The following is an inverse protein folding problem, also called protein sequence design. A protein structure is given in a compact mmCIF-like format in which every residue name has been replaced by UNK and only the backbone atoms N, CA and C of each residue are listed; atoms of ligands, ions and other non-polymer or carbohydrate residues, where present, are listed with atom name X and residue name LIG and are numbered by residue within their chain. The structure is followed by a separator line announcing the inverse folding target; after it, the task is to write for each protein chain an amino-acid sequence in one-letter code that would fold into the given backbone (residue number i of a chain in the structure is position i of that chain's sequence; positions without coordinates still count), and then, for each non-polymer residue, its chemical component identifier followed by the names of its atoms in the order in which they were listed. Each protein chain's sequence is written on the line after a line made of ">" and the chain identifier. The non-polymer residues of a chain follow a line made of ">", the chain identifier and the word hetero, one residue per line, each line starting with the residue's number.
data_IF_852755835068
#
_entry.id   IF_852755835068
#
_cell.length_a   1.000
_cell.length_b   1.000
_cell.length_c   1.000
_cell.angle_alpha   90.00
_cell.angle_beta   90.00
_cell.angle_gamma   90.00
#
_symmetry.space_group_name_H-M   'P 1'
#
loop_
_entity.id
_entity.type
_entity.pdbx_description
1 polymer ?
#
# COMPACT_ATOMS: atom_id res chain seq x y z
N UNK A 1 7.01 14.70 7.54
CA UNK A 1 7.90 13.78 7.43
C UNK A 1 7.97 12.73 6.29
N UNK A 2 9.17 12.75 6.00
CA UNK A 2 9.08 12.50 4.21
C UNK A 2 8.85 10.94 4.27
N UNK A 3 7.59 10.55 3.31
CA UNK A 3 6.95 9.11 3.09
C UNK A 3 6.06 8.68 4.17
N UNK A 4 5.20 9.48 4.85
CA UNK A 4 4.11 9.47 5.55
C UNK A 4 3.35 8.70 5.16
N UNK A 5 2.45 8.88 4.36
CA UNK A 5 1.69 8.19 3.65
C UNK A 5 2.13 6.82 3.29
N UNK A 6 3.08 6.93 3.12
CA UNK A 6 3.84 5.23 2.55
C UNK A 6 3.78 4.15 4.16
N UNK A 7 4.23 4.83 4.98
CA UNK A 7 4.00 4.80 6.09
C UNK A 7 2.87 4.34 7.37
N UNK A 8 1.71 5.11 7.37
CA UNK A 8 0.52 4.98 7.06
C UNK A 8 -0.40 3.83 6.56
N UNK A 9 -0.02 3.33 5.12
CA UNK A 9 -0.46 2.61 4.37
C UNK A 9 0.20 1.40 4.42
N UNK A 10 1.70 1.21 5.02
CA UNK A 10 2.28 0.22 6.14
C UNK A 10 1.60 -0.42 7.44
N UNK A 11 1.25 0.44 7.91
CA UNK A 11 0.20 0.04 9.31
C UNK A 11 -0.85 -0.78 9.08
N UNK A 12 -1.44 -0.11 8.03
CA UNK A 12 -2.60 -0.66 7.86
C UNK A 12 -2.64 -2.11 7.09
N UNK A 13 -1.75 -2.04 6.07
CA UNK A 13 -1.04 -3.66 5.61
C UNK A 13 -0.79 -4.49 7.23
N UNK A 14 -0.17 -4.15 8.58
CA UNK A 14 0.10 -4.72 9.47
C UNK A 14 -1.04 -4.84 10.13
N UNK A 15 -2.30 -4.36 10.65
CA UNK A 15 -3.41 -4.58 10.53
C UNK A 15 -4.45 -5.72 9.83
N UNK A 16 -4.21 -5.45 8.55
CA UNK A 16 -5.01 -6.13 7.64
C UNK A 16 -3.99 -7.38 7.34
N UNK A 17 -2.87 -8.16 7.33
CA UNK A 17 -2.31 -9.70 7.59
C UNK A 17 -2.02 -9.89 9.18
N UNK A 18 -2.67 -9.06 10.20
CA UNK A 18 -2.47 -9.64 11.61
C UNK A 18 -0.94 -9.42 12.05
N UNK A 19 -0.34 -8.68 11.71
CA UNK A 19 1.49 -8.86 12.14
C UNK A 19 1.76 -8.24 13.44
N UNK A 20 0.72 -7.08 14.12
CA UNK A 20 0.22 -6.44 15.30
C UNK A 20 -0.01 -7.16 16.12
N UNK A 21 -0.59 -8.65 15.91
CA UNK A 21 -1.50 -9.72 16.50
C UNK A 21 -0.55 -10.39 17.48
N UNK A 22 -1.16 -10.86 18.81
CA UNK A 22 -0.26 -12.09 19.29
C UNK A 22 -0.77 -13.09 18.53
N UNK A 23 0.05 -14.52 18.70
CA UNK A 23 0.00 -15.55 18.32
C UNK A 23 -1.35 -16.35 18.47
N UNK A 24 -1.99 -16.01 19.57
CA UNK A 24 -3.25 -16.32 19.91
C UNK A 24 -4.30 -16.45 19.49
N UNK A 25 -4.48 -14.46 19.09
CA UNK A 25 -4.91 -13.67 17.95
C UNK A 25 -4.95 -14.60 16.98
N UNK A 26 -3.58 -14.50 16.12
CA UNK A 26 -3.12 -14.96 15.03
C UNK A 26 -3.59 -16.22 14.18
N UNK A 27 -3.97 -16.89 15.46
CA UNK A 27 -4.34 -18.33 15.30
C UNK A 27 -6.27 -18.34 15.00
N UNK A 28 -6.73 -17.61 14.83
CA UNK A 28 -8.17 -17.07 15.27
C UNK A 28 -8.44 -15.66 13.99
N UNK A 29 -7.30 -15.25 13.06
CA UNK A 29 -7.16 -14.28 12.65
C UNK A 29 -7.36 -14.72 10.99
N UNK A 30 -8.10 -13.90 10.18
CA UNK A 30 -7.76 -14.43 8.35
C UNK A 30 -7.05 -13.52 7.77
N UNK A 31 -6.14 -13.44 7.57
CA UNK A 31 -4.91 -12.02 6.76
C UNK A 31 -5.80 -12.20 5.49
N UNK A 32 -5.76 -10.48 5.15
CA UNK A 32 -6.54 -10.10 4.13
C UNK A 32 -5.56 -9.92 3.09
N UNK A 33 -5.93 -9.96 1.91
CA UNK A 33 -4.84 -10.36 0.83
C UNK A 33 -4.98 -8.68 0.42
N UNK A 34 -3.68 -8.51 -0.63
CA UNK A 34 -2.79 -7.24 -1.03
C UNK A 34 -4.24 -6.72 -1.52
N UNK A 35 -4.71 -6.83 -2.45
CA UNK A 35 -5.83 -6.18 -3.35
C UNK A 35 -6.88 -6.32 -2.19
N UNK A 36 -7.65 -6.56 -1.05
CA UNK A 36 -8.14 -5.97 -0.35
C UNK A 36 -7.94 -5.05 0.75
N UNK A 37 -6.34 -4.87 0.89
CA UNK A 37 -6.32 -4.39 1.83
C UNK A 37 -5.71 -2.85 1.04
N UNK A 38 -5.37 -2.70 -0.11
CA UNK A 38 -5.82 -1.82 -1.07
C UNK A 38 -6.98 -0.86 -1.57
N UNK A 39 -7.73 -1.99 -1.40
CA UNK A 39 -9.27 -1.61 -2.05
C UNK A 39 -10.22 -0.40 -0.09
N UNK A 40 -9.64 -1.57 0.58
CA UNK A 40 -9.96 -0.32 1.98
C UNK A 40 -9.34 0.91 2.00
N UNK A 41 -8.00 0.83 2.20
CA UNK A 41 -7.34 2.14 1.87
C UNK A 41 -7.62 2.93 1.13
N UNK A 42 -8.00 2.58 -0.24
CA UNK A 42 -8.97 3.97 -1.21
C UNK A 42 -10.00 4.14 -0.45
N UNK A 43 -11.01 3.37 -0.33
CA UNK A 43 -12.67 3.36 0.78
C UNK A 43 -12.24 4.28 1.63
N UNK A 44 -11.68 4.27 2.79
CA UNK A 44 -11.71 5.20 3.74
C UNK A 44 -10.26 6.71 3.31
N UNK A 45 -9.54 6.33 2.50
CA UNK A 45 -9.06 7.59 2.37
C UNK A 45 -9.42 8.09 0.43
N UNK A 46 -9.61 9.37 0.56
CA UNK A 46 -9.73 10.18 -0.74
C UNK A 46 -8.95 9.84 -1.89
N UNK A 47 -9.60 10.02 -3.15
CA UNK A 47 -8.89 9.40 -4.27
C UNK A 47 -7.10 10.93 -4.56
N UNK A 48 -6.85 11.94 -3.59
CA UNK A 48 -5.88 12.49 -3.31
C UNK A 48 -4.81 11.61 -2.43
N UNK A 49 -5.36 11.07 -1.25
CA UNK A 49 -4.24 10.39 -0.28
C UNK A 49 -3.75 9.32 -1.54
N UNK A 50 -4.78 8.83 -2.30
CA UNK A 50 -3.95 7.47 -3.25
C UNK A 50 -2.73 8.10 -4.26
N UNK A 51 -3.22 9.30 -4.67
CA UNK A 51 -2.55 10.02 -5.77
C UNK A 51 -1.01 10.49 -5.01
N UNK A 52 -1.00 10.67 -3.63
CA UNK A 52 0.20 11.59 -3.35
C UNK A 52 0.53 9.82 -2.70
N UNK A 53 0.08 9.00 -2.10
CA UNK A 53 0.81 7.83 -2.01
C UNK A 53 1.56 7.23 -2.72
N UNK A 54 0.91 6.65 -4.22
CA UNK A 54 1.90 6.63 -5.23
C UNK A 54 2.75 7.42 -5.80
N UNK A 55 2.86 9.04 -5.55
CA UNK A 55 3.71 9.75 -5.99
C UNK A 55 5.21 9.41 -4.62
N UNK A 56 5.10 9.66 -3.94
CA UNK A 56 5.78 8.42 -2.48
C UNK A 56 6.45 7.45 -2.74
N UNK A 57 5.86 6.60 -2.96
CA UNK A 57 6.10 4.77 -3.40
C UNK A 57 7.35 5.41 -4.58
N UNK A 58 6.49 5.55 -5.88
CA UNK A 58 7.72 6.05 -6.81
C UNK A 58 8.69 6.70 -6.69
N UNK A 59 8.84 7.92 -5.56
CA UNK A 59 10.22 8.61 -5.16
C UNK A 59 11.01 7.94 -4.26
N UNK A 60 10.18 6.72 -3.63
CA UNK A 60 11.42 5.83 -2.42
C UNK A 60 12.01 4.83 -3.07
N UNK A 61 11.35 4.19 -4.32
CA UNK A 61 11.78 3.19 -5.10
C UNK A 61 12.97 3.99 -5.83
N UNK A 62 12.95 5.04 -6.55
CA UNK A 62 13.65 5.99 -7.38
C UNK A 62 15.06 6.19 -6.58
N UNK A 63 14.99 6.31 -5.15
CA UNK A 63 16.04 7.12 -4.41
C UNK A 63 16.35 5.68 -3.57
N UNK A 64 15.77 4.86 -3.64
CA UNK A 64 16.36 4.01 -2.57
C UNK A 64 16.82 2.30 -3.44
N UNK A 65 16.81 2.23 -4.23
CA UNK A 65 17.22 0.90 -5.49
C UNK A 65 18.72 0.68 -6.03
N UNK A 66 19.42 0.17 -4.94
CA UNK A 66 20.25 -0.28 -5.52
C UNK A 66 21.11 -1.65 -6.68
N UNK A 67 22.02 -1.76 -6.93
CA UNK A 67 22.12 -2.93 -7.88
C UNK A 67 21.66 -4.32 -6.70
N UNK A 68 21.31 -4.38 -5.77
CA UNK A 68 20.87 -5.36 -5.09
C UNK A 68 19.58 -5.50 -5.20
N UNK A 69 18.85 -4.56 -4.92
CA UNK A 69 17.49 -4.71 -4.97
C UNK A 69 17.10 -3.59 -4.25
N UNK A 70 15.88 -3.65 -3.70
CA UNK A 70 15.30 -1.80 -3.09
C UNK A 70 15.44 -2.31 -1.73
N UNK A 71 16.09 -1.02 -0.68
CA UNK A 71 16.29 -1.28 0.28
C UNK A 71 14.91 -1.06 1.14
N UNK A 72 15.23 -1.59 2.88
CA UNK A 72 14.38 -0.84 3.55
C UNK A 72 15.31 0.22 4.38
N UNK A 73 14.43 1.34 3.92
CA UNK A 73 15.17 2.73 4.55
C UNK A 73 14.25 3.10 5.78
N UNK A 74 14.73 3.90 6.79
CA UNK A 74 13.73 4.00 7.94
C UNK A 74 13.75 6.28 7.15
N UNK A 75 12.64 6.82 7.36
CA UNK A 75 11.25 6.69 6.95
C UNK A 75 11.34 6.14 5.52
N UNK A 76 10.33 4.97 5.12
CA UNK A 76 9.40 4.77 6.25
C UNK A 76 9.48 3.26 6.93
N UNK A 77 10.50 3.08 6.79
CA UNK A 77 10.64 1.04 6.92
C UNK A 77 11.91 1.32 8.22
N UNK A 78 11.32 1.21 9.41
CA UNK A 78 11.83 0.49 10.41
C UNK A 78 11.43 -1.06 10.93
N UNK A 79 11.77 -1.06 12.47
CA UNK A 79 11.63 -2.19 13.04
C UNK A 79 10.05 -2.60 12.96
N UNK A 80 9.03 -2.12 13.16
CA UNK A 80 7.82 -2.01 13.14
C UNK A 80 7.02 -2.14 11.83
N UNK A 81 7.86 -2.03 10.84
CA UNK A 81 7.41 -2.00 9.50
C UNK A 81 8.30 -2.77 7.60
N UNK A 82 8.81 -3.86 9.03
CA UNK A 82 10.10 -4.46 7.83
C UNK A 82 9.73 -5.57 7.61
N UNK A 83 8.47 -6.24 7.64
CA UNK A 83 7.34 -7.30 7.83
C UNK A 83 6.94 -7.74 6.41
N UNK A 84 7.45 -6.79 5.19
CA UNK A 84 6.48 -7.03 4.02
C UNK A 84 6.91 -8.35 3.31
N UNK A 85 8.59 -8.99 3.16
CA UNK A 85 8.50 -10.17 2.85
C UNK A 85 7.91 -11.37 3.60
N UNK A 86 7.90 -11.42 4.97
CA UNK A 86 7.04 -12.40 5.59
C UNK A 86 5.70 -12.70 5.29
N UNK A 87 4.45 -11.81 4.52
CA UNK A 87 3.44 -11.85 4.05
C UNK A 87 3.20 -11.76 2.72
N UNK A 88 4.07 -11.40 2.13
CA UNK A 88 3.84 -11.17 0.70
C UNK A 88 4.85 -11.79 -0.38
N UNK A 89 4.67 -12.40 -1.75
CA UNK A 89 5.55 -12.94 -2.26
C UNK A 89 6.20 -11.98 -3.15
N UNK A 90 7.85 -12.52 -2.68
CA UNK A 90 8.36 -11.37 -3.46
C UNK A 90 9.10 -9.92 -2.94
N UNK A 91 10.49 -9.72 -3.38
CA UNK A 91 10.88 -8.74 -2.62
C UNK A 91 10.50 -6.79 -2.75
N UNK A 92 10.73 -6.63 -1.77
CA UNK A 92 9.87 -4.95 -1.24
C UNK A 92 9.80 -4.27 -2.55
N UNK A 93 11.00 -4.47 -3.59
CA UNK A 93 10.60 -3.48 -5.14
C UNK A 93 9.24 -4.46 -5.77
N UNK A 94 9.20 -5.77 -5.75
CA UNK A 94 7.98 -6.24 -6.36
C UNK A 94 6.96 -6.11 -5.65
N UNK A 95 6.91 -5.78 -4.47
CA UNK A 95 5.69 -5.68 -3.31
C UNK A 95 5.07 -4.03 -3.75
N UNK A 96 6.15 -3.28 -3.34
CA UNK A 96 6.14 -1.83 -3.94
C UNK A 96 5.06 -1.59 -5.37
N UNK A 97 5.45 -2.49 -6.37
CA UNK A 97 5.43 -2.51 -7.96
C UNK A 97 3.88 -2.71 -8.02
N UNK A 98 3.68 -4.18 -7.21
CA UNK A 98 2.34 -4.43 -7.20
C UNK A 98 0.97 -3.40 -6.67
N UNK A 99 1.82 -2.89 -5.35
CA UNK A 99 1.06 -1.82 -4.76
C UNK A 99 0.60 -0.66 -5.56
N UNK A 100 1.26 -0.24 -6.19
CA UNK A 100 1.17 0.44 -7.43
C UNK A 100 0.41 0.15 -8.50
N UNK A 101 0.60 -0.75 -8.75
CA UNK A 101 -0.46 -1.94 -10.10
C UNK A 101 -1.69 -1.48 -9.76
N UNK A 102 -2.30 -2.36 -8.12
CA UNK A 102 -3.28 -1.89 -7.37
C UNK A 102 -3.82 -0.68 -7.26
N UNK A 103 -3.37 0.30 -6.62
CA UNK A 103 -3.97 1.74 -7.13
C UNK A 103 -3.63 1.98 -8.56
N UNK A 104 -3.10 2.19 -9.16
CA UNK A 104 -3.38 2.55 -10.27
C UNK A 104 -4.91 1.77 -11.31
N UNK A 105 -5.03 0.71 -11.18
CA UNK A 105 -6.12 -0.23 -11.22
C UNK A 105 -7.90 0.48 -10.49
N UNK A 106 -7.79 0.39 -9.28
CA UNK A 106 -8.47 0.80 -8.48
C UNK A 106 -8.93 2.91 -8.65
N UNK A 107 -7.88 3.06 -8.82
CA UNK A 107 -8.23 4.99 -9.16
C UNK A 107 -8.84 5.23 -10.56
N UNK A 108 -8.12 4.19 -11.52
CA UNK A 108 -8.89 4.40 -13.09
C UNK A 108 -10.30 3.95 -12.95
N UNK A 109 -10.91 2.87 -12.58
CA UNK A 109 -11.95 2.29 -12.13
C UNK A 109 -12.61 3.11 -11.45
N UNK A 110 -12.74 3.77 -10.19
CA UNK A 110 -13.23 4.86 -9.33
C UNK A 110 -13.25 6.50 -10.43
N UNK A 111 -12.04 6.63 -10.73
CA UNK A 111 -12.19 8.23 -11.69
C UNK A 111 -13.29 7.86 -12.98
N UNK A 112 -13.21 6.98 -13.28
CA UNK A 112 -14.33 6.69 -14.66
C UNK A 112 -15.74 6.52 -14.24
N UNK A 113 -16.00 5.98 -13.09
CA UNK A 113 -17.06 5.73 -12.65
C UNK A 113 -17.87 7.42 -12.11
N UNK A 114 -16.46 7.98 -11.37
CA UNK A 114 -16.91 9.61 -10.89
C UNK A 114 -17.16 10.46 -12.27
N UNK A 115 -16.55 10.54 -13.32
CA UNK A 115 -16.74 11.15 -14.50
C UNK A 115 -18.36 10.65 -14.98
N UNK A 116 -18.41 9.22 -15.16
CA UNK A 116 -19.69 8.78 -15.81
C UNK A 116 -20.85 9.38 -15.22
N UNK A 117 -20.95 9.21 -13.59
CA UNK A 117 -21.95 10.19 -12.75
C UNK A 117 -22.17 11.17 -13.17
N UNK A 118 -21.13 12.46 -13.76
CA UNK A 118 -21.09 13.61 -13.99
C UNK A 118 -21.55 14.16 -15.76
N UNK A 119 -21.16 13.05 -16.60
CA UNK A 119 -21.51 12.90 -17.72
C UNK A 119 -22.81 12.53 -18.06
N UNK A 120 -23.77 11.80 -17.00
CA UNK A 120 -25.29 11.34 -16.82
C UNK A 120 -26.28 12.52 -16.12
N UNK A 121 -25.68 13.72 -16.19
CA UNK A 121 -26.66 14.96 -15.79
C UNK A 121 -26.93 16.19 -16.94
N UNK A 122 -27.19 15.54 -17.86
CA UNK A 122 -27.68 16.50 -19.24
C UNK A 122 -28.85 15.68 -19.48
#
# INVERSE_FOLDING_TARGET
>A
MAYGLITDFIYDLGEGVGEFLTDDEKAQFTPLGLDQIVKSYIDERNLLNVFFLKAQIKKYIKNHTTPEGLEYVDPPFGQETSFIEDYFEGDLYVFLTNVLNLLNKEYKVRSQNFLSKFTRQD
#
